data_IF_256101172169
#
_entry.id   IF_256101172169
#
_cell.length_a   1.000
_cell.length_b   1.000
_cell.length_c   1.000
_cell.angle_alpha   90.00
_cell.angle_beta   90.00
_cell.angle_gamma   90.00
#
_symmetry.space_group_name_H-M   'P 1'
#
loop_
_entity.id
_entity.type
_entity.pdbx_description
1 polymer ?
#
# COMPACT_ATOMS: atom_id res chain seq x y z
N UNK A 1 7.25 -13.53 -15.26
CA UNK A 1 7.34 -12.12 -15.64
C UNK A 1 6.34 -11.73 -14.69
N UNK A 2 5.07 -11.85 -14.39
CA UNK A 2 4.07 -10.99 -13.84
C UNK A 2 4.96 -10.25 -12.56
N UNK A 3 5.80 -10.77 -11.62
CA UNK A 3 6.41 -10.56 -10.56
C UNK A 3 7.97 -9.69 -10.92
N UNK A 4 8.44 -9.34 -11.92
CA UNK A 4 9.50 -8.62 -12.77
C UNK A 4 8.18 -7.40 -13.57
N UNK A 5 6.92 -7.32 -13.60
CA UNK A 5 6.18 -6.66 -14.27
C UNK A 5 5.86 -5.41 -12.73
N UNK A 6 5.27 -6.69 -11.78
CA UNK A 6 4.88 -5.73 -10.49
C UNK A 6 5.93 -5.05 -10.29
N UNK A 7 7.04 -5.14 -9.82
CA UNK A 7 8.38 -4.60 -9.61
C UNK A 7 8.80 -3.37 -9.82
N UNK A 8 8.12 -3.39 -11.32
CA UNK A 8 8.86 -2.50 -12.56
C UNK A 8 7.54 -1.08 -11.86
N UNK A 9 6.64 -1.22 -11.88
CA UNK A 9 5.40 -0.75 -12.14
C UNK A 9 4.96 -0.34 -10.64
N UNK A 10 4.70 -1.09 -10.09
CA UNK A 10 4.79 -0.71 -8.31
C UNK A 10 6.86 -0.99 -7.87
N UNK A 11 6.83 0.59 -7.95
CA UNK A 11 8.16 0.58 -7.42
C UNK A 11 8.92 0.54 -6.20
N UNK A 12 7.74 0.68 -5.24
CA UNK A 12 7.44 0.54 -3.57
C UNK A 12 7.98 -1.20 -3.24
N UNK A 13 7.34 -1.94 -4.30
CA UNK A 13 7.81 -3.52 -4.50
C UNK A 13 8.79 -3.44 -4.74
N UNK A 14 9.73 -2.68 -5.31
CA UNK A 14 10.83 -2.97 -6.45
C UNK A 14 11.93 -3.87 -5.81
N UNK A 15 12.09 -4.08 -4.29
CA UNK A 15 12.94 -4.59 -3.44
C UNK A 15 12.51 -6.12 -2.72
N UNK A 16 11.17 -6.20 -2.86
CA UNK A 16 10.34 -7.77 -2.55
C UNK A 16 10.80 -8.93 -2.97
N UNK A 17 10.98 -9.42 -2.48
CA UNK A 17 10.75 -10.93 -2.79
C UNK A 17 9.41 -11.98 -3.40
N UNK A 18 9.50 -12.90 -4.09
CA UNK A 18 8.37 -13.20 -4.94
C UNK A 18 6.99 -13.36 -3.55
N UNK A 19 8.00 -14.17 -2.62
CA UNK A 19 7.17 -14.60 -1.18
C UNK A 19 6.81 -13.15 -0.68
N UNK A 20 7.33 -11.94 -0.50
CA UNK A 20 6.84 -10.81 0.30
C UNK A 20 6.25 -9.97 -0.76
N UNK A 21 5.91 -10.32 -2.19
CA UNK A 21 4.91 -9.83 -2.83
C UNK A 21 3.36 -10.32 -3.01
N UNK A 22 3.61 -11.90 -2.33
CA UNK A 22 2.49 -12.31 -2.49
C UNK A 22 1.97 -12.56 -0.73
N UNK A 23 2.22 -12.45 0.03
CA UNK A 23 2.12 -11.65 1.19
C UNK A 23 1.43 -10.26 1.07
N UNK A 24 2.10 -9.70 0.39
CA UNK A 24 1.67 -8.08 0.59
C UNK A 24 0.01 -7.97 -0.20
N UNK A 25 0.01 -9.24 -1.22
CA UNK A 25 -1.63 -8.79 -1.59
C UNK A 25 -2.20 -9.86 -0.93
N UNK A 26 -1.67 -10.23 0.37
CA UNK A 26 -2.66 -11.80 1.08
C UNK A 26 -3.07 -12.68 -0.18
N UNK A 27 -2.12 -13.29 -0.62
CA UNK A 27 -2.54 -14.75 -1.53
C UNK A 27 -1.18 -15.20 -1.40
N UNK A 28 -1.94 -16.90 -1.96
CA UNK A 28 -0.69 -17.90 -1.97
C UNK A 28 -0.45 -17.97 -2.90
N UNK A 29 -0.70 -18.08 -4.28
CA UNK A 29 -0.15 -18.13 -5.35
C UNK A 29 -0.47 -17.01 -6.27
N UNK A 30 0.64 -17.53 -7.34
CA UNK A 30 0.23 -16.73 -8.58
C UNK A 30 -0.45 -16.49 -9.23
N UNK A 31 -1.10 -17.61 -9.62
CA UNK A 31 -2.28 -17.50 -9.77
C UNK A 31 -3.73 -16.69 -9.34
N UNK A 32 -3.92 -17.01 -7.73
CA UNK A 32 -4.32 -16.23 -6.67
C UNK A 32 -3.74 -14.34 -7.02
N UNK A 33 -3.06 -14.08 -7.29
CA UNK A 33 -2.20 -12.55 -7.57
C UNK A 33 -2.57 -12.10 -8.93
N UNK A 34 -2.46 -13.00 -9.99
CA UNK A 34 -3.06 -12.98 -10.84
C UNK A 34 -4.64 -12.81 -11.01
N UNK A 35 -5.40 -13.52 -10.21
CA UNK A 35 -7.20 -13.26 -10.21
C UNK A 35 -7.19 -11.68 -9.61
N UNK A 36 -6.27 -10.91 -8.82
CA UNK A 36 -6.31 -9.96 -7.84
C UNK A 36 -6.33 -9.10 -8.36
N UNK A 37 -5.16 -9.14 -9.40
CA UNK A 37 -4.75 -7.86 -10.03
C UNK A 37 -5.89 -7.56 -10.92
N UNK A 38 -6.21 -8.80 -12.09
CA UNK A 38 -7.13 -8.32 -12.83
C UNK A 38 -8.75 -8.30 -12.31
N UNK A 39 -9.46 -8.41 -10.94
CA UNK A 39 -10.14 -8.09 -10.27
C UNK A 39 -9.96 -6.33 -9.87
N UNK A 40 -9.32 -5.89 -9.47
CA UNK A 40 -8.34 -4.46 -9.27
C UNK A 40 -8.31 -3.79 -10.41
N UNK A 41 -8.22 -4.02 -11.75
CA UNK A 41 -8.44 -3.34 -12.92
C UNK A 41 -10.19 -3.04 -13.04
N UNK A 42 -10.79 -4.27 -13.26
CA UNK A 42 -12.04 -4.39 -13.44
C UNK A 42 -12.33 -3.26 -12.50
N UNK A 43 -12.54 -3.43 -11.35
CA UNK A 43 -13.11 -1.88 -10.24
C UNK A 43 -12.76 -0.56 -10.98
N UNK A 44 -11.25 -0.60 -11.10
CA UNK A 44 -10.72 0.92 -11.30
C UNK A 44 -11.35 0.81 -12.77
N UNK A 45 -11.22 -0.05 -13.90
CA UNK A 45 -11.99 0.67 -15.38
C UNK A 45 -13.33 1.32 -14.99
N UNK A 46 -14.44 0.45 -14.45
CA UNK A 46 -15.38 1.02 -13.81
C UNK A 46 -15.69 2.38 -13.22
N UNK A 47 -14.42 2.41 -12.60
CA UNK A 47 -14.51 3.78 -11.56
C UNK A 47 -14.04 4.70 -12.83
N UNK A 48 -12.92 4.36 -13.92
CA UNK A 48 -12.70 5.75 -14.73
C UNK A 48 -13.72 6.22 -15.21
N UNK A 49 -14.09 5.32 -15.98
CA UNK A 49 -15.78 5.26 -16.64
C UNK A 49 -16.47 6.45 -16.20
N UNK A 50 -16.55 6.86 -15.04
CA UNK A 50 -17.38 7.77 -13.85
C UNK A 50 -16.59 9.07 -13.51
N UNK A 51 -15.27 9.18 -13.76
CA UNK A 51 -14.73 10.48 -12.98
C UNK A 51 -13.34 10.79 -13.82
N UNK A 52 -13.44 11.17 -14.97
CA UNK A 52 -12.43 11.65 -15.69
C UNK A 52 -11.98 13.42 -15.55
N UNK A 53 -12.83 14.01 -14.43
CA UNK A 53 -12.26 15.07 -13.90
C UNK A 53 -11.88 15.66 -12.45
N UNK A 54 -10.74 14.37 -11.39
CA UNK A 54 -10.15 14.76 -10.52
C UNK A 54 -8.85 13.53 -9.95
N UNK A 55 -7.96 13.64 -11.26
CA UNK A 55 -7.22 12.39 -10.87
C UNK A 55 -5.87 13.36 -10.92
N UNK A 56 -5.78 14.77 -10.24
CA UNK A 56 -4.82 15.12 -9.61
C UNK A 56 -4.87 15.13 -7.62
N UNK A 57 -5.76 14.58 -7.53
CA UNK A 57 -5.82 14.22 -6.04
C UNK A 57 -5.95 12.71 -5.13
N UNK A 58 -5.83 12.02 -6.52
CA UNK A 58 -5.54 10.38 -6.49
C UNK A 58 -3.89 10.25 -5.79
N UNK A 59 -3.74 10.64 -5.01
CA UNK A 59 -2.21 10.73 -4.15
C UNK A 59 -3.07 10.18 -2.70
N UNK A 60 -3.76 10.57 -2.18
CA UNK A 60 -4.22 10.43 -0.77
C UNK A 60 -5.13 9.44 -0.29
N UNK A 61 -4.69 8.37 0.57
CA UNK A 61 -5.04 7.55 1.11
C UNK A 61 -6.75 8.10 2.03
N UNK A 62 -7.60 7.22 1.68
CA UNK A 62 -9.00 7.81 2.57
C UNK A 62 -8.92 7.36 4.02
N UNK A 63 -8.21 7.01 4.27
CA UNK A 63 -8.01 6.19 5.64
C UNK A 63 -7.82 7.17 6.52
N UNK A 64 -8.72 7.09 7.95
CA UNK A 64 -8.87 7.93 8.60
C UNK A 64 -8.54 7.05 10.25
N UNK A 65 -8.04 7.92 10.97
CA UNK A 65 -7.59 7.89 12.63
C UNK A 65 -8.87 7.63 13.14
N UNK A 66 -8.88 7.73 14.65
CA UNK A 66 -9.81 8.24 15.70
C UNK A 66 -10.15 9.00 15.39
N UNK A 67 -9.51 9.94 15.40
CA UNK A 67 -10.14 11.31 15.53
C UNK A 67 -10.73 12.12 14.06
N UNK A 68 -10.94 10.88 13.25
CA UNK A 68 -11.56 11.37 12.07
C UNK A 68 -10.47 12.35 11.08
N UNK A 69 -8.91 12.10 11.50
CA UNK A 69 -7.98 12.72 10.24
C UNK A 69 -7.52 11.99 9.59
N UNK A 70 -7.11 12.20 8.31
CA UNK A 70 -6.29 11.17 7.23
C UNK A 70 -5.27 10.91 7.87
N UNK A 71 -4.92 9.18 7.82
CA UNK A 71 -3.56 8.66 8.39
C UNK A 71 -2.80 8.86 6.91
N UNK A 72 -1.36 9.55 7.35
CA UNK A 72 -0.13 9.28 6.30
C UNK A 72 0.05 8.25 6.02
N UNK A 73 0.14 8.10 4.80
CA UNK A 73 0.79 7.41 3.87
C UNK A 73 1.97 7.28 3.57
N UNK A 74 2.95 5.90 3.98
CA UNK A 74 4.31 6.36 3.32
C UNK A 74 4.82 5.63 2.15
N UNK A 75 5.04 6.32 1.57
CA UNK A 75 5.38 5.35 -0.08
C UNK A 75 6.08 4.10 -0.19
N UNK A 76 6.87 4.04 0.86
CA UNK A 76 7.88 2.59 0.67
C UNK A 76 7.79 2.39 1.92
N UNK A 77 8.04 0.65 2.57
CA UNK A 77 8.13 -0.05 3.84
C UNK A 77 9.53 1.00 4.62
N UNK A 78 10.05 0.72 3.34
CA UNK A 78 11.95 1.64 3.93
C UNK A 78 11.25 2.76 5.06
N UNK A 79 10.68 3.72 4.79
CA UNK A 79 10.69 4.88 5.10
C UNK A 79 9.79 4.68 6.62
N UNK A 80 8.46 4.26 6.29
CA UNK A 80 7.42 4.10 7.74
C UNK A 80 8.07 2.92 8.35
N UNK A 81 9.48 1.76 8.41
CA UNK A 81 10.17 1.14 9.02
C UNK A 81 10.80 2.72 9.80
N UNK A 82 11.70 3.40 9.32
CA UNK A 82 12.47 4.52 9.67
C UNK A 82 11.62 5.43 10.71
N UNK A 83 10.37 5.54 10.07
CA UNK A 83 9.24 6.30 10.76
C UNK A 83 8.89 5.42 12.45
N UNK A 84 9.21 4.04 12.13
CA UNK A 84 9.10 3.41 13.19
C UNK A 84 9.97 3.88 13.93
N UNK A 85 11.24 3.52 14.25
CA UNK A 85 12.39 3.40 14.47
C UNK A 85 12.72 5.08 14.91
N UNK A 86 12.15 6.00 14.31
CA UNK A 86 12.30 7.48 15.01
C UNK A 86 11.37 7.63 16.58
N UNK A 87 10.28 7.05 16.25
CA UNK A 87 8.83 7.24 17.08
C UNK A 87 8.96 6.10 18.20
N UNK A 88 9.58 4.99 18.13
CA UNK A 88 10.45 3.92 19.21
C UNK A 88 11.57 4.86 20.22
N UNK A 89 12.80 5.90 19.20
CA UNK A 89 14.12 6.30 19.69
C UNK A 89 13.40 7.80 20.75
N UNK A 90 12.68 8.15 19.54
CA UNK A 90 12.12 9.79 20.12
C UNK A 90 11.15 9.82 21.21
N UNK A 91 10.12 9.17 21.11
CA UNK A 91 8.80 9.58 21.57
C UNK A 91 8.92 8.24 22.54
N UNK A 92 8.83 6.89 22.67
CA UNK A 92 8.95 5.41 23.56
C UNK A 92 7.60 5.32 23.08
N UNK A 93 7.17 5.50 21.24
CA UNK A 93 5.86 4.94 21.13
C UNK A 93 6.25 3.60 20.39
N UNK A 94 6.03 2.50 20.40
CA UNK A 94 6.21 1.42 19.31
C UNK A 94 4.67 1.41 18.67
N UNK A 95 4.93 1.86 17.42
CA UNK A 95 4.05 1.48 16.00
C UNK A 95 4.10 0.21 14.91
N UNK A 96 3.17 -0.39 14.79
CA UNK A 96 3.38 -1.75 13.99
C UNK A 96 2.69 -1.15 12.66
N UNK A 97 3.70 -1.74 11.36
CA UNK A 97 2.95 -1.36 10.52
C UNK A 97 2.46 -2.46 9.57
N UNK A 98 1.78 -1.37 8.47
CA UNK A 98 0.67 -2.40 8.30
C UNK A 98 0.43 -1.75 6.64
N UNK A 99 -0.12 -2.68 5.68
CA UNK A 99 -0.10 -2.10 3.83
C UNK A 99 -1.56 -1.41 4.01
N UNK A 100 -1.53 -0.25 3.22
CA UNK A 100 -2.90 0.04 2.98
C UNK A 100 -4.13 -0.39 2.29
N UNK A 101 -5.13 -0.87 2.98
CA UNK A 101 -5.70 -1.65 2.21
C UNK A 101 -6.85 -0.90 1.03
N UNK A 102 -6.41 0.78 0.58
CA UNK A 102 -7.08 1.21 -0.41
C UNK A 102 -6.28 1.48 -1.27
N UNK A 103 -5.22 2.33 -0.80
CA UNK A 103 -4.03 2.51 -2.25
C UNK A 103 -2.44 2.55 -1.54
N UNK A 104 -1.76 2.08 -3.01
CA UNK A 104 -0.12 2.06 -2.79
C UNK A 104 0.34 2.66 -1.36
N UNK A 105 0.92 1.63 -0.70
CA UNK A 105 1.88 2.43 0.61
C UNK A 105 1.83 1.72 1.65
N UNK A 106 1.77 2.55 2.62
CA UNK A 106 2.27 1.86 4.40
C UNK A 106 1.91 2.89 5.25
N UNK A 107 1.04 2.03 6.23
CA UNK A 107 0.20 3.33 7.37
C UNK A 107 1.05 2.41 8.63
N UNK A 108 1.01 3.01 9.96
CA UNK A 108 1.68 3.02 10.96
C UNK A 108 0.40 3.08 11.78
N UNK A 109 -0.01 2.07 12.90
CA UNK A 109 -0.76 1.98 14.02
C UNK A 109 -0.02 1.56 15.67
N UNK A 110 -0.61 2.30 16.50
CA UNK A 110 -0.03 2.01 18.00
C UNK A 110 -0.47 0.77 18.04
N UNK A 111 1.10 0.14 18.86
CA UNK A 111 0.46 -1.34 19.76
C UNK A 111 -0.04 -0.81 20.49
#
# INVERSE_FOLDING_TARGET
MLFITIRRVYTHLSDLSNEEILDYYNVTSLKELNSHIEHVKEVLKKQIENYEEELEEIDRCFCLDSRADFKYLYPSKKEAEEQVKFSLKSKRVKLTLYACPFHCGWHLAKT
#
